data_IF_018972085710
#
_entry.id   IF_018972085710
#
_cell.length_a   1.000
_cell.length_b   1.000
_cell.length_c   1.000
_cell.angle_alpha   90.00
_cell.angle_beta   90.00
_cell.angle_gamma   90.00
#
_symmetry.space_group_name_H-M   'P 1'
#
loop_
_entity.id
_entity.type
_entity.pdbx_description
1 polymer ?
#
# COMPACT_ATOMS: atom_id res chain seq x y z
N UNK A 1 26.10 -45.86 -27.29
CA UNK A 1 27.44 -44.63 -27.03
C UNK A 1 27.20 -43.80 -27.29
N UNK A 2 27.53 -42.58 -25.89
CA UNK A 2 27.48 -40.95 -25.70
C UNK A 2 26.79 -40.34 -26.14
N UNK A 3 25.87 -40.08 -25.27
CA UNK A 3 26.39 -38.33 -24.24
C UNK A 3 25.99 -37.09 -24.96
N UNK A 4 24.70 -36.50 -24.71
CA UNK A 4 24.83 -35.35 -23.81
C UNK A 4 25.65 -34.25 -23.82
N UNK A 5 25.56 -32.75 -24.17
CA UNK A 5 25.43 -31.65 -23.99
C UNK A 5 25.02 -30.71 -24.65
N UNK A 6 23.40 -30.08 -24.04
CA UNK A 6 23.28 -28.88 -24.55
C UNK A 6 22.83 -27.93 -23.51
N UNK A 7 22.89 -26.55 -23.68
CA UNK A 7 23.18 -25.67 -22.12
C UNK A 7 21.70 -25.50 -21.40
N UNK A 8 21.82 -24.90 -20.13
CA UNK A 8 20.46 -24.78 -19.57
C UNK A 8 20.34 -23.80 -19.65
N UNK A 9 20.36 -22.55 -20.42
CA UNK A 9 19.71 -21.15 -20.12
C UNK A 9 18.89 -20.62 -21.38
N UNK A 10 17.90 -21.68 -21.33
CA UNK A 10 16.73 -20.81 -22.46
C UNK A 10 15.11 -21.55 -22.16
N UNK A 11 15.24 -21.71 -20.83
CA UNK A 11 13.49 -22.51 -20.38
C UNK A 11 13.56 -21.22 -19.63
N UNK A 12 13.49 -20.20 -19.07
CA UNK A 12 12.74 -19.39 -18.43
C UNK A 12 12.02 -18.33 -19.24
N UNK A 13 11.61 -18.07 -20.63
CA UNK A 13 11.01 -17.10 -21.36
C UNK A 13 9.61 -17.23 -21.67
N UNK A 14 9.14 -18.88 -21.37
CA UNK A 14 8.13 -19.08 -22.04
C UNK A 14 6.39 -19.52 -21.13
N UNK A 15 7.22 -19.46 -20.03
CA UNK A 15 5.64 -19.80 -18.91
C UNK A 15 5.12 -18.46 -18.68
N UNK A 16 5.09 -17.47 -19.39
CA UNK A 16 3.60 -16.61 -19.75
C UNK A 16 2.79 -17.22 -21.19
N UNK A 17 1.69 -17.52 -20.55
CA UNK A 17 0.50 -18.31 -21.73
C UNK A 17 0.11 -19.60 -21.32
N UNK A 18 -1.35 -19.70 -20.60
CA UNK A 18 -2.63 -20.97 -20.25
C UNK A 18 -2.01 -21.42 -19.59
N UNK A 19 -2.92 -21.47 -18.15
CA UNK A 19 -3.86 -22.30 -17.80
C UNK A 19 -3.38 -23.79 -16.93
N UNK A 20 -3.75 -24.27 -15.82
CA UNK A 20 -4.22 -25.21 -15.09
C UNK A 20 -3.23 -26.06 -14.92
N UNK A 21 -3.47 -27.09 -14.05
CA UNK A 21 -3.19 -28.87 -13.23
C UNK A 21 -1.32 -28.94 -13.16
N UNK A 22 -0.65 -29.28 -12.26
CA UNK A 22 -1.30 -29.62 -10.98
C UNK A 22 -0.61 -29.50 -9.50
N UNK A 23 -1.39 -29.78 -8.73
CA UNK A 23 -0.63 -29.66 -7.12
C UNK A 23 0.25 -31.23 -7.22
N UNK A 24 1.26 -30.76 -6.52
CA UNK A 24 2.11 -32.27 -5.46
C UNK A 24 3.50 -32.51 -6.66
N UNK A 25 4.84 -31.76 -5.80
CA UNK A 25 5.60 -32.72 -5.19
C UNK A 25 6.82 -32.06 -5.13
N UNK A 26 7.53 -32.38 -4.24
CA UNK A 26 8.68 -31.62 -3.71
C UNK A 26 8.46 -30.16 -2.73
N UNK A 27 8.16 -29.99 -1.24
CA UNK A 27 8.36 -29.97 0.15
C UNK A 27 9.14 -31.03 0.64
N UNK A 28 10.33 -30.78 0.46
CA UNK A 28 11.14 -31.25 1.95
C UNK A 28 12.69 -30.63 2.10
N UNK A 29 12.35 -29.21 1.97
CA UNK A 29 13.20 -28.47 2.51
C UNK A 29 13.91 -28.97 4.07
N UNK A 30 14.58 -29.79 4.35
CA UNK A 30 15.35 -29.98 5.43
C UNK A 30 15.75 -28.81 6.56
N UNK A 31 15.20 -28.90 7.40
CA UNK A 31 15.20 -27.89 8.51
C UNK A 31 16.27 -28.43 9.42
N UNK A 32 17.42 -27.89 9.20
CA UNK A 32 19.04 -27.92 9.96
C UNK A 32 18.46 -26.79 10.69
N UNK A 33 18.74 -27.27 12.26
CA UNK A 33 19.03 -26.60 13.04
C UNK A 33 20.81 -26.26 12.66
N UNK A 34 21.26 -25.27 12.34
CA UNK A 34 22.68 -24.28 12.23
C UNK A 34 22.57 -22.90 13.02
N UNK A 35 23.14 -23.02 14.21
CA UNK A 35 23.34 -21.57 15.08
C UNK A 35 24.82 -21.19 14.66
N UNK A 36 24.27 -21.13 13.46
CA UNK A 36 25.49 -20.18 12.98
C UNK A 36 24.62 -18.65 13.30
N UNK A 37 25.67 -17.55 13.40
CA UNK A 37 24.84 -15.94 13.80
C UNK A 37 24.25 -15.76 12.07
N UNK A 38 23.28 -15.85 12.07
CA UNK A 38 21.81 -15.67 11.13
C UNK A 38 22.04 -13.55 11.11
N UNK A 39 22.41 -13.64 10.26
CA UNK A 39 22.62 -11.87 10.19
C UNK A 39 21.40 -11.46 10.31
N UNK A 40 21.13 -10.32 10.73
CA UNK A 40 20.03 -9.43 11.41
C UNK A 40 19.79 -8.63 10.07
N UNK A 41 18.38 -8.53 9.37
CA UNK A 41 17.90 -7.86 8.43
C UNK A 41 16.76 -6.76 8.83
N UNK A 42 17.03 -5.79 8.82
CA UNK A 42 15.77 -4.95 8.76
C UNK A 42 16.07 -3.79 7.95
N UNK A 43 14.70 -2.32 8.11
CA UNK A 43 14.49 -1.50 7.61
C UNK A 43 14.30 -0.08 8.20
N UNK A 44 14.61 1.07 7.41
CA UNK A 44 14.04 2.03 8.12
C UNK A 44 13.13 2.46 8.64
N UNK A 45 12.57 3.22 9.84
CA UNK A 45 11.08 3.06 10.05
C UNK A 45 11.13 4.93 9.97
N UNK A 46 10.41 5.37 8.58
CA UNK A 46 10.08 6.93 8.52
C UNK A 46 8.99 7.00 7.76
N UNK A 47 8.50 8.13 7.45
CA UNK A 47 6.87 8.41 7.44
C UNK A 47 5.99 8.45 8.25
N UNK A 48 4.41 7.86 7.90
CA UNK A 48 3.02 7.72 8.35
C UNK A 48 2.94 6.18 8.57
N UNK A 49 1.67 5.55 8.92
CA UNK A 49 1.47 4.36 8.68
C UNK A 49 1.12 3.71 7.29
N UNK A 50 1.01 4.28 6.15
CA UNK A 50 0.91 3.78 5.12
C UNK A 50 2.80 3.45 4.09
N UNK A 51 3.56 4.03 4.92
CA UNK A 51 4.93 4.15 4.41
C UNK A 51 5.83 3.28 5.60
N UNK A 52 5.14 2.92 6.84
CA UNK A 52 5.64 2.19 7.80
C UNK A 52 4.99 0.37 7.35
N UNK A 53 3.86 0.29 7.03
CA UNK A 53 3.30 -0.80 6.06
C UNK A 53 4.08 -1.56 4.75
N UNK A 54 4.35 -0.30 4.02
CA UNK A 54 5.62 -0.33 3.23
C UNK A 54 6.94 -1.13 3.34
N UNK A 55 7.27 -0.40 4.28
CA UNK A 55 9.09 -0.44 4.93
C UNK A 55 8.43 -2.32 5.43
N UNK A 56 7.76 -2.46 6.04
CA UNK A 56 7.27 -3.76 6.78
C UNK A 56 7.32 -4.47 6.09
N UNK A 57 6.16 -5.01 4.67
CA UNK A 57 5.82 -5.63 3.92
C UNK A 57 7.05 -5.90 3.05
N UNK A 58 8.02 -5.24 2.66
CA UNK A 58 9.16 -5.40 1.82
C UNK A 58 10.65 -5.68 3.13
N UNK A 59 10.32 -5.81 4.16
CA UNK A 59 11.20 -5.80 4.95
C UNK A 59 10.88 -7.41 4.99
N UNK A 60 9.79 -7.83 5.28
CA UNK A 60 9.24 -9.15 5.23
C UNK A 60 9.57 -10.03 4.37
N UNK A 61 9.23 -9.53 3.10
CA UNK A 61 9.12 -10.81 2.08
C UNK A 61 10.70 -10.44 1.35
N UNK A 62 11.81 -9.86 1.77
CA UNK A 62 12.96 -9.75 1.41
C UNK A 62 14.06 -10.20 2.03
N UNK A 63 13.67 -10.14 2.92
CA UNK A 63 14.20 -11.04 4.29
C UNK A 63 14.08 -12.34 3.70
N UNK A 64 12.75 -12.81 3.71
CA UNK A 64 12.43 -14.45 3.42
C UNK A 64 13.23 -14.89 2.41
N UNK A 65 13.21 -14.37 1.51
CA UNK A 65 13.56 -14.11 -0.36
C UNK A 65 15.35 -14.54 0.12
N UNK A 66 15.54 -13.96 0.31
CA UNK A 66 17.28 -13.70 0.81
C UNK A 66 17.85 -14.87 1.70
N UNK A 67 16.40 -15.84 2.83
CA UNK A 67 16.99 -16.58 3.45
C UNK A 67 17.48 -16.43 4.98
N UNK A 68 17.04 -14.77 5.40
CA UNK A 68 17.61 -13.91 6.08
C UNK A 68 16.39 -13.77 7.53
N UNK A 69 16.74 -14.10 8.95
CA UNK A 69 15.59 -13.27 9.37
C UNK A 69 15.20 -12.20 9.87
N UNK A 70 13.77 -11.21 9.45
CA UNK A 70 13.63 -10.21 10.01
C UNK A 70 13.79 -9.60 11.33
N UNK A 71 13.76 -7.96 11.33
CA UNK A 71 13.82 -7.73 12.98
C UNK A 71 13.34 -6.27 12.38
N UNK A 72 12.32 -5.68 13.52
CA UNK A 72 11.84 -4.44 13.28
C UNK A 72 12.22 -3.49 14.01
N UNK A 73 11.89 -2.34 13.77
CA UNK A 73 13.03 -1.29 14.62
C UNK A 73 11.91 -0.82 15.87
N UNK A 74 11.75 -0.55 17.08
CA UNK A 74 11.18 0.09 17.87
C UNK A 74 10.16 0.82 18.06
N UNK A 75 10.54 2.12 16.67
CA UNK A 75 9.96 2.67 16.45
C UNK A 75 8.76 2.47 15.61
N UNK A 76 8.92 1.63 14.49
CA UNK A 76 7.60 0.44 13.71
C UNK A 76 6.83 -0.14 14.44
N UNK A 77 7.70 -1.13 14.98
CA UNK A 77 6.74 -1.90 16.54
C UNK A 77 5.64 -1.04 17.45
N UNK A 78 6.19 0.19 17.78
CA UNK A 78 5.24 0.96 18.90
C UNK A 78 3.84 1.85 17.86
N UNK A 79 4.64 1.88 16.24
CA UNK A 79 3.44 2.27 15.15
C UNK A 79 2.44 1.63 14.66
N UNK A 80 2.65 0.50 14.48
CA UNK A 80 2.38 -0.46 14.36
C UNK A 80 1.81 -1.28 14.98
N UNK A 81 2.02 -2.03 15.96
CA UNK A 81 1.73 -3.01 16.46
C UNK A 81 0.34 -3.03 17.59
N UNK A 82 -0.13 -1.22 17.89
CA UNK A 82 -1.41 -0.84 18.36
C UNK A 82 -2.20 -1.39 17.17
N UNK A 83 -2.47 -1.50 16.27
CA UNK A 83 -3.30 -1.48 15.18
C UNK A 83 -3.30 -3.08 14.67
N UNK A 84 -2.22 -3.62 14.44
CA UNK A 84 -2.00 -4.60 14.00
C UNK A 84 -1.44 -6.16 14.76
N UNK A 85 -1.97 -7.15 14.49
CA UNK A 85 -1.21 -8.26 14.99
C UNK A 85 0.27 -8.84 13.88
N UNK A 86 0.93 -7.49 13.88
CA UNK A 86 2.20 -8.04 13.51
C UNK A 86 3.05 -9.07 14.40
N UNK A 87 4.05 -9.78 13.77
CA UNK A 87 4.94 -11.60 14.54
C UNK A 87 6.21 -10.75 14.16
N UNK A 88 7.37 -10.22 13.22
CA UNK A 88 8.22 -9.64 13.02
C UNK A 88 9.06 -9.82 14.59
N UNK A 89 9.80 -10.01 15.11
CA UNK A 89 10.99 -9.49 16.58
C UNK A 89 11.28 -8.50 16.16
N UNK A 90 11.15 -7.19 17.75
CA UNK A 90 12.25 -6.26 17.70
C UNK A 90 13.45 -6.46 17.75
N UNK A 91 14.03 -5.76 16.92
CA UNK A 91 15.54 -5.46 17.38
C UNK A 91 15.72 -4.58 18.38
N UNK A 92 16.89 -4.86 19.45
CA UNK A 92 16.71 -4.40 20.73
C UNK A 92 17.53 -3.27 20.52
N UNK A 93 17.12 -2.06 20.91
CA UNK A 93 17.69 -0.91 20.80
C UNK A 93 19.69 -0.84 21.42
N UNK A 94 20.02 -1.90 22.17
CA UNK A 94 21.46 -1.75 22.28
C UNK A 94 21.87 -2.28 21.41
N UNK A 95 21.65 -3.05 20.02
CA UNK A 95 21.96 -3.45 18.85
C UNK A 95 22.73 -2.81 18.00
N UNK A 96 21.47 -1.92 18.20
CA UNK A 96 21.07 -0.89 16.72
C UNK A 96 23.17 -0.18 16.14
N UNK A 97 23.20 0.48 17.53
CA UNK A 97 24.55 1.43 17.55
C UNK A 97 25.95 -0.05 17.28
N UNK A 98 25.58 -1.09 17.68
CA UNK A 98 26.79 -2.20 17.75
C UNK A 98 26.74 -2.81 16.49
N UNK A 99 25.82 -2.81 15.68
CA UNK A 99 26.26 -3.60 14.24
C UNK A 99 26.81 -2.13 12.98
N UNK A 100 27.46 -3.06 12.43
CA UNK A 100 27.96 -2.33 11.02
C UNK A 100 26.73 -2.49 9.96
N UNK A 101 25.91 -1.76 9.85
CA UNK A 101 24.96 -1.96 8.52
C UNK A 101 25.76 -2.00 7.65
N UNK A 102 24.91 -2.36 6.34
CA UNK A 102 25.08 -2.65 4.89
C UNK A 102 23.63 -2.06 4.61
N UNK A 103 24.06 -0.20 4.27
CA UNK A 103 22.77 -0.31 3.97
C UNK A 103 22.52 0.01 2.57
N UNK A 104 21.27 -0.22 2.34
CA UNK A 104 20.47 -1.14 0.50
C UNK A 104 19.86 0.44 0.54
N UNK A 105 19.81 1.21 -0.03
CA UNK A 105 18.53 2.23 -0.68
C UNK A 105 17.87 1.34 -2.17
N UNK A 106 16.61 1.13 -1.60
CA UNK A 106 15.34 0.87 -2.67
C UNK A 106 15.37 1.49 -3.52
N UNK A 107 14.57 1.09 -4.37
CA UNK A 107 13.93 1.48 -5.80
C UNK A 107 12.14 1.30 -5.01
N UNK A 108 11.19 2.06 -5.21
CA UNK A 108 9.67 2.14 -5.46
C UNK A 108 9.45 0.76 -6.19
N UNK A 109 10.15 -0.01 -6.67
CA UNK A 109 9.80 -1.18 -7.58
C UNK A 109 11.05 -2.27 -7.39
N UNK A 110 10.49 -3.56 -7.47
CA UNK A 110 11.65 -5.25 -7.50
C UNK A 110 12.45 -4.84 -8.62
N UNK A 111 13.77 -4.67 -8.42
CA UNK A 111 14.61 -5.45 -9.11
C UNK A 111 14.89 -6.16 -8.23
N UNK A 112 15.87 -7.37 -9.90
CA UNK A 112 16.02 -8.68 -9.69
C UNK A 112 17.55 -8.39 -9.27
N UNK A 113 18.20 -7.33 -8.99
CA UNK A 113 18.91 -7.48 -8.07
C UNK A 113 18.75 -7.85 -6.29
N UNK A 114 17.72 -7.56 -5.97
CA UNK A 114 17.16 -7.46 -4.57
C UNK A 114 16.65 -9.19 -4.21
N UNK A 115 16.61 -10.08 -5.14
CA UNK A 115 16.65 -11.57 -4.88
C UNK A 115 18.12 -11.78 -4.33
N UNK A 116 19.12 -11.30 -4.39
CA UNK A 116 20.43 -11.94 -4.31
C UNK A 116 21.31 -10.69 -3.38
N UNK A 117 20.59 -10.06 -2.31
CA UNK A 117 21.50 -8.79 -1.39
C UNK A 117 22.50 -9.69 -0.79
N UNK A 118 23.57 -9.50 -0.77
CA UNK A 118 24.82 -10.11 -0.18
C UNK A 118 24.92 -9.33 1.05
N UNK A 119 25.16 -10.34 2.08
CA UNK A 119 25.20 -9.55 3.55
C UNK A 119 24.73 -9.59 4.55
N UNK A 120 25.25 -10.13 5.71
CA UNK A 120 24.73 -10.61 7.33
C UNK A 120 24.10 -9.75 7.73
N UNK A 121 24.66 -8.64 7.95
CA UNK A 121 23.42 -7.18 8.78
C UNK A 121 23.28 -6.21 7.44
N UNK A 122 22.03 -6.05 7.34
CA UNK A 122 21.43 -5.53 6.30
C UNK A 122 20.65 -4.53 6.72
N UNK A 123 20.57 -3.34 6.12
CA UNK A 123 19.53 -1.90 6.77
C UNK A 123 18.91 -1.41 5.25
N UNK A 124 17.42 -1.99 5.34
CA UNK A 124 17.39 -1.43 3.91
C UNK A 124 16.39 0.09 4.30
N UNK A 125 16.99 0.83 2.99
CA UNK A 125 16.51 2.24 3.29
C UNK A 125 15.54 2.73 1.96
N UNK A 126 14.98 3.80 2.33
CA UNK A 126 13.89 4.28 0.91
C UNK A 126 12.66 4.81 1.22
N UNK A 127 11.17 4.44 0.66
CA UNK A 127 10.19 4.40 1.48
C UNK A 127 9.18 3.55 0.10
N UNK A 128 9.71 1.89 0.36
CA UNK A 128 9.28 1.02 -0.47
C UNK A 128 7.58 0.81 -0.07
N UNK A 129 6.77 1.29 -1.69
CA UNK A 129 5.74 1.17 -1.75
C UNK A 129 4.83 0.04 -2.50
N UNK A 130 6.28 -0.53 -2.81
CA UNK A 130 5.55 -1.58 -4.19
C UNK A 130 5.10 -2.80 -3.40
N UNK A 131 4.15 -3.35 -4.60
CA UNK A 131 3.08 -5.20 -4.46
C UNK A 131 4.16 -5.36 -4.76
N UNK A 132 5.25 -5.32 -5.76
CA UNK A 132 6.09 -6.28 -6.72
C UNK A 132 6.80 -7.35 -5.56
N UNK A 133 7.56 -6.54 -4.52
CA UNK A 133 8.51 -6.78 -3.41
C UNK A 133 7.71 -8.03 -2.85
N UNK A 134 6.53 -8.18 -2.31
CA UNK A 134 5.61 -8.79 -1.62
C UNK A 134 4.36 -9.80 -2.01
N UNK A 135 3.83 -9.33 -3.08
CA UNK A 135 2.06 -9.96 -4.00
C UNK A 135 2.64 -11.39 -3.70
N UNK A 136 3.45 -11.82 -4.40
CA UNK A 136 4.20 -13.63 -4.14
C UNK A 136 4.16 -14.02 -3.03
N UNK A 137 3.67 -13.86 -2.22
CA UNK A 137 2.86 -14.21 -0.79
C UNK A 137 2.23 -13.31 0.14
N UNK A 138 1.41 -12.78 -0.71
CA UNK A 138 0.10 -11.85 -0.53
C UNK A 138 -0.70 -12.52 1.36
N UNK A 139 -0.77 -13.74 0.95
CA UNK A 139 -1.55 -14.44 2.24
C UNK A 139 -0.86 -14.18 3.58
N UNK A 140 0.45 -14.11 3.63
CA UNK A 140 1.07 -14.38 4.84
C UNK A 140 0.89 -12.42 5.19
N UNK A 141 1.01 -11.73 4.14
CA UNK A 141 1.52 -10.31 4.63
C UNK A 141 -0.03 -9.64 4.99
N UNK A 142 -0.96 -10.56 4.66
CA UNK A 142 -2.25 -10.09 4.89
C UNK A 142 -2.80 -10.34 6.45
N UNK A 143 -2.15 -11.47 6.58
CA UNK A 143 -2.02 -12.17 8.40
C UNK A 143 -1.27 -11.21 9.34
N UNK A 144 0.02 -10.69 8.39
CA UNK A 144 0.85 -9.48 9.42
C UNK A 144 -0.11 -8.76 9.81
N UNK A 145 -1.02 -8.14 8.70
CA UNK A 145 -1.73 -6.89 8.76
C UNK A 145 -3.26 -6.75 9.49
N UNK A 146 -3.31 -8.25 10.09
CA UNK A 146 -4.25 -8.61 10.49
C UNK A 146 -4.68 -7.03 11.90
N UNK A 147 -6.23 -6.67 11.95
CA UNK A 147 -6.44 -5.85 12.56
C UNK A 147 -6.64 -6.69 14.66
N UNK A 148 -6.58 -5.96 15.24
CA UNK A 148 -7.00 -6.31 17.17
C UNK A 148 -7.97 -6.74 16.75
N UNK A 149 -8.61 -7.28 17.57
CA UNK A 149 -10.68 -7.60 17.55
C UNK A 149 -10.99 -6.44 17.88
N UNK A 150 -10.76 -5.84 19.05
CA UNK A 150 -11.57 -4.05 19.26
C UNK A 150 -11.69 -2.86 18.51
N UNK A 151 -10.32 -3.22 17.37
CA UNK A 151 -10.24 -2.31 15.98
C UNK A 151 -11.49 -2.53 15.03
N UNK A 152 -11.18 -3.57 14.82
CA UNK A 152 -12.16 -4.44 14.27
C UNK A 152 -13.76 -4.50 14.44
N UNK A 153 -14.29 -4.67 15.50
CA UNK A 153 -15.29 -4.33 15.93
C UNK A 153 -15.96 -3.15 16.04
N UNK A 154 -15.04 -1.66 16.50
CA UNK A 154 -15.44 -0.56 16.70
C UNK A 154 -15.61 -0.10 14.85
N UNK A 155 -15.09 -0.77 14.01
CA UNK A 155 -15.12 -0.48 12.59
C UNK A 155 -16.59 -1.01 12.37
N UNK A 156 -16.68 -2.41 12.14
CA UNK A 156 -17.64 -3.16 11.50
C UNK A 156 -19.56 -2.61 12.57
N UNK A 157 -19.52 -2.09 13.75
CA UNK A 157 -20.34 -1.23 14.45
C UNK A 157 -20.57 0.07 13.71
N UNK A 158 -19.54 0.90 13.49
CA UNK A 158 -19.96 2.09 12.20
C UNK A 158 -20.45 1.61 11.38
N UNK A 159 -19.86 0.58 10.61
CA UNK A 159 -20.53 0.30 9.53
C UNK A 159 -21.94 -0.40 9.21
N UNK A 160 -22.03 -1.09 10.06
CA UNK A 160 -23.59 -1.24 10.66
C UNK A 160 -24.56 -0.85 10.93
N UNK A 161 -23.94 0.15 11.72
CA UNK A 161 -25.16 1.66 11.74
C UNK A 161 -25.24 2.71 10.76
N UNK A 162 -24.38 2.64 9.53
CA UNK A 162 -24.74 3.15 8.53
C UNK A 162 -25.57 2.71 7.35
N UNK A 163 -25.95 1.53 7.52
CA UNK A 163 -26.75 0.49 7.19
C UNK A 163 -28.60 1.01 6.65
N UNK A 164 -28.96 2.21 7.71
CA UNK A 164 -30.36 2.29 7.74
C UNK A 164 -31.40 0.85 7.67
N UNK A 165 -32.32 1.17 6.85
CA UNK A 165 -33.22 0.23 6.45
C UNK A 165 -33.12 -1.16 5.29
N UNK A 166 -31.50 -0.69 4.67
CA UNK A 166 -31.24 -1.32 3.49
C UNK A 166 -30.82 -3.03 3.70
N UNK A 167 -31.39 -4.15 3.20
CA UNK A 167 -31.19 -5.53 3.83
C UNK A 167 -29.49 -5.67 3.12
N UNK A 168 -29.07 -5.07 2.20
CA UNK A 168 -27.63 -5.03 1.46
C UNK A 168 -27.19 -3.49 0.92
N UNK A 169 -26.07 -3.36 1.72
CA UNK A 169 -24.99 -2.31 1.45
C UNK A 169 -23.68 -2.68 1.04
N UNK A 170 -23.35 -1.91 -0.02
CA UNK A 170 -22.21 -1.52 -0.56
C UNK A 170 -20.87 -0.46 -0.03
N UNK A 171 -20.12 -0.98 1.07
CA UNK A 171 -19.67 0.03 1.59
C UNK A 171 -18.41 0.24 0.86
N UNK A 172 -18.23 1.50 0.08
CA UNK A 172 -16.88 1.97 -0.72
C UNK A 172 -16.08 3.08 0.12
N UNK A 173 -14.95 2.37 1.02
CA UNK A 173 -14.03 3.55 1.62
C UNK A 173 -13.51 4.49 0.81
N UNK A 174 -13.13 5.65 0.59
CA UNK A 174 -13.39 6.75 -0.01
C UNK A 174 -12.00 7.72 0.83
N UNK A 175 -10.92 7.40 0.78
CA UNK A 175 -9.73 8.01 1.01
C UNK A 175 -9.13 9.37 0.11
N UNK A 176 -9.63 10.53 0.73
CA UNK A 176 -9.00 11.68 0.09
C UNK A 176 -7.40 12.45 0.39
N UNK A 177 -6.71 12.04 0.41
CA UNK A 177 -5.10 12.84 0.43
C UNK A 177 -5.54 14.73 0.11
N UNK A 178 -5.10 15.04 0.99
CA UNK A 178 -4.96 16.66 0.77
C UNK A 178 -3.91 17.09 1.99
N UNK A 179 -3.63 17.61 3.00
CA UNK A 179 -3.11 17.96 3.56
C UNK A 179 -1.68 18.71 2.99
N UNK A 180 -0.54 18.45 3.55
CA UNK A 180 0.54 18.70 3.02
C UNK A 180 0.54 18.66 0.94
N UNK A 181 0.09 17.39 0.76
CA UNK A 181 -0.13 17.19 -0.88
C UNK A 181 -0.83 18.58 -1.60
N UNK A 182 -1.58 19.52 -0.91
CA UNK A 182 -1.98 20.24 -1.56
C UNK A 182 -0.60 21.56 -2.22
N UNK A 183 0.02 21.82 -1.29
CA UNK A 183 1.27 22.65 -2.28
C UNK A 183 2.59 20.99 -2.34
N UNK A 184 2.61 20.28 -2.21
CA UNK A 184 3.29 19.58 -2.54
C UNK A 184 3.50 19.10 -4.11
N UNK A 185 2.16 18.72 -4.32
CA UNK A 185 1.90 18.27 -5.82
C UNK A 185 2.11 19.46 -6.59
N UNK A 186 1.72 20.38 -6.97
CA UNK A 186 1.91 21.61 -7.89
C UNK A 186 3.24 22.38 -7.91
N UNK A 187 3.76 22.59 -6.68
CA UNK A 187 5.06 23.06 -6.40
C UNK A 187 6.65 22.68 -6.61
N UNK A 188 5.99 21.13 -5.88
CA UNK A 188 7.51 20.09 -6.20
C UNK A 188 7.29 19.53 -7.42
N UNK A 189 6.31 18.99 -7.44
CA UNK A 189 5.86 17.07 -8.20
C UNK A 189 5.57 17.76 -9.53
N UNK A 190 5.01 18.70 -10.08
CA UNK A 190 4.55 19.03 -11.27
C UNK A 190 3.20 18.35 -11.17
N UNK A 191 2.34 18.31 -10.05
CA UNK A 191 1.04 17.31 -10.17
C UNK A 191 0.00 17.90 -9.38
N UNK A 192 -0.99 17.15 -9.21
CA UNK A 192 -2.13 17.99 -9.09
C UNK A 192 -2.47 16.29 -7.64
N UNK A 193 -3.35 17.08 -7.17
CA UNK A 193 -4.13 16.14 -5.80
C UNK A 193 -5.90 16.06 -6.96
N UNK A 194 -6.19 14.91 -6.27
CA UNK A 194 -8.10 14.76 -6.57
C UNK A 194 -8.43 15.90 -6.64
N UNK A 195 -9.62 15.92 -7.65
CA UNK A 195 -10.68 17.45 -7.92
C UNK A 195 -12.09 16.46 -7.37
N UNK A 196 -12.95 17.65 -7.23
CA UNK A 196 -14.18 17.59 -7.54
C UNK A 196 -14.58 16.33 -8.55
N UNK A 197 -14.40 16.39 -10.02
CA UNK A 197 -14.59 15.84 -11.01
C UNK A 197 -14.14 14.31 -10.71
N UNK A 198 -12.63 14.25 -10.16
CA UNK A 198 -12.34 12.87 -10.12
C UNK A 198 -13.54 12.42 -9.15
N UNK A 199 -13.69 12.75 -8.23
CA UNK A 199 -14.68 12.05 -6.98
C UNK A 199 -15.78 11.85 -7.68
N UNK A 200 -16.62 12.63 -8.49
CA UNK A 200 -17.58 12.29 -8.72
C UNK A 200 -17.72 11.12 -9.94
N UNK A 201 -16.62 10.88 -10.57
CA UNK A 201 -16.49 10.09 -11.75
C UNK A 201 -16.53 8.82 -10.85
N UNK A 202 -15.23 8.64 -9.78
CA UNK A 202 -15.22 7.65 -9.51
C UNK A 202 -16.16 6.73 -8.25
N UNK A 203 -17.52 7.88 -7.45
CA UNK A 203 -18.15 7.61 -6.91
C UNK A 203 -19.40 6.89 -7.54
N UNK A 204 -19.59 7.69 -8.92
CA UNK A 204 -20.70 7.17 -10.39
C UNK A 204 -19.95 5.75 -10.96
N UNK A 205 -18.78 5.40 -10.71
CA UNK A 205 -18.51 4.06 -11.23
C UNK A 205 -19.54 3.01 -9.97
N UNK A 206 -19.42 3.06 -8.87
CA UNK A 206 -20.19 2.21 -7.75
C UNK A 206 -21.30 2.30 -7.53
N UNK A 207 -21.52 3.70 -7.89
CA UNK A 207 -23.83 3.74 -8.08
C UNK A 207 -24.01 3.57 -9.05
N UNK A 208 -23.04 3.20 -10.21
CA UNK A 208 -23.51 3.04 -11.70
C UNK A 208 -23.68 0.68 -11.76
N UNK A 209 -23.23 0.43 -10.52
CA UNK A 209 -22.97 -1.17 -10.04
C UNK A 209 -23.80 -1.74 -9.25
N UNK A 210 -23.74 -1.04 -8.27
CA UNK A 210 -24.14 -1.36 -6.93
C UNK A 210 -25.50 -0.38 -6.30
N UNK A 211 -26.76 -1.50 -6.12
CA UNK A 211 -28.14 -0.91 -5.82
C UNK A 211 -27.76 0.15 -4.60
N UNK A 212 -27.06 -0.02 -3.84
CA UNK A 212 -27.41 0.99 -2.65
C UNK A 212 -25.55 1.03 -1.73
N UNK A 213 -24.80 1.81 -2.90
CA UNK A 213 -23.36 1.95 -1.94
C UNK A 213 -23.16 3.07 -1.15
N UNK A 214 -22.83 2.73 -0.17
CA UNK A 214 -22.84 3.91 0.56
C UNK A 214 -20.68 4.42 0.95
N UNK A 215 -20.58 5.37 0.66
CA UNK A 215 -19.58 5.94 1.08
C UNK A 215 -18.97 6.08 1.98
N UNK A 216 -18.15 6.27 2.63
CA UNK A 216 -17.36 6.21 3.74
C UNK A 216 -15.84 7.22 3.84
N UNK A 217 -15.90 8.23 3.62
CA UNK A 217 -15.22 9.49 3.56
C UNK A 217 -14.22 9.50 4.64
N UNK A 218 -12.60 9.71 4.54
CA UNK A 218 -11.43 9.93 5.36
C UNK A 218 -10.80 10.55 4.67
N UNK A 219 -10.16 11.66 5.07
CA UNK A 219 -9.03 12.58 4.95
C UNK A 219 -8.88 13.69 5.62
N UNK A 220 -7.47 13.85 5.44
CA UNK A 220 -6.53 14.86 6.02
C UNK A 220 -6.64 16.35 5.49
N UNK A 221 -7.82 16.46 5.01
CA UNK A 221 -8.59 17.86 4.79
C UNK A 221 -10.16 17.77 4.37
N UNK A 222 -10.45 17.26 5.45
CA UNK A 222 -12.25 17.15 5.60
C UNK A 222 -13.35 18.28 5.41
N UNK A 223 -12.57 19.16 5.54
CA UNK A 223 -13.69 20.59 5.37
C UNK A 223 -13.87 20.70 4.01
N UNK A 224 -12.60 20.59 2.74
CA UNK A 224 -12.30 20.68 1.27
C UNK A 224 -13.30 19.53 0.78
N UNK A 225 -14.06 18.24 2.06
CA UNK A 225 -14.51 17.29 0.97
C UNK A 225 -15.80 17.07 1.15
N UNK A 226 -16.44 18.29 2.50
CA UNK A 226 -17.75 18.64 2.95
C UNK A 226 -17.56 19.78 1.83
N UNK A 227 -17.11 20.28 1.33
CA UNK A 227 -17.74 21.51 -0.02
C UNK A 227 -17.77 20.86 -1.20
N UNK A 228 -16.87 19.76 -0.98
CA UNK A 228 -16.75 19.32 -2.77
C UNK A 228 -17.12 17.85 -3.18
N UNK A 229 -17.64 17.20 -2.06
CA UNK A 229 -17.97 15.48 -2.17
C UNK A 229 -20.22 16.25 -2.33
N UNK A 230 -20.54 15.67 -3.38
CA UNK A 230 -22.18 15.87 -3.37
C UNK A 230 -22.57 14.92 -2.56
N UNK A 231 -23.11 15.19 -1.43
CA UNK A 231 -24.45 14.45 -0.55
C UNK A 231 -25.59 14.21 -0.87
N UNK A 232 -26.06 15.32 -1.79
CA UNK A 232 -27.46 15.00 -2.26
C UNK A 232 -28.33 13.99 -2.29
N UNK A 233 -27.59 12.68 -2.52
CA UNK A 233 -28.42 11.15 -2.56
C UNK A 233 -28.46 10.27 -1.04
N UNK A 234 -27.73 11.47 0.05
CA UNK A 234 -27.75 10.36 0.99
C UNK A 234 -26.99 9.46 1.00
N UNK A 235 -25.79 9.00 0.32
CA UNK A 235 -25.48 7.85 0.01
C UNK A 235 -23.55 8.30 0.59
N UNK A 236 -23.50 9.37 1.70
CA UNK A 236 -22.03 9.79 2.05
C UNK A 236 -21.83 9.95 3.32
N UNK A 237 -21.01 9.80 4.01
CA UNK A 237 -20.55 9.15 5.27
C UNK A 237 -19.26 10.12 5.51
N UNK A 238 -18.95 11.02 6.01
CA UNK A 238 -18.20 11.65 6.54
C UNK A 238 -17.48 10.81 8.13
N UNK A 239 -16.49 10.09 7.70
CA UNK A 239 -16.61 8.99 8.50
C UNK A 239 -15.23 9.50 9.88
N UNK A 240 -14.42 10.03 9.80
CA UNK A 240 -12.81 10.77 10.19
C UNK A 240 -12.76 11.85 10.80
N UNK A 241 -12.14 11.99 11.80
CA UNK A 241 -12.40 12.92 12.54
C UNK A 241 -10.90 14.29 12.14
N UNK A 242 -10.10 13.79 10.63
CA UNK A 242 -9.42 14.69 10.07
C UNK A 242 -7.94 14.70 10.79
N UNK A 243 -7.79 13.57 12.17
CA UNK A 243 -6.77 13.80 13.05
C UNK A 243 -5.51 12.92 12.67
N UNK A 244 -4.23 13.41 11.85
CA UNK A 244 -3.52 12.62 11.44
C UNK A 244 -2.57 12.05 12.20
N UNK A 245 -3.03 11.82 14.35
CA UNK A 245 -2.33 11.56 14.96
C UNK A 245 -2.72 9.72 15.43
N UNK A 246 -4.12 9.63 15.44
CA UNK A 246 -4.50 8.45 15.13
C UNK A 246 -5.32 7.63 13.87
N UNK A 247 -4.51 7.31 12.89
CA UNK A 247 -4.56 6.96 11.52
C UNK A 247 -5.33 5.51 11.68
N UNK A 248 -5.33 4.86 12.88
CA UNK A 248 -5.81 3.00 12.86
C UNK A 248 -7.10 2.68 12.68
N UNK A 249 -7.55 4.16 13.46
CA UNK A 249 -9.42 4.37 13.42
C UNK A 249 -10.02 4.36 12.34
N UNK A 250 -9.03 5.27 11.20
CA UNK A 250 -10.03 5.54 9.79
C UNK A 250 -9.11 4.50 9.23
N UNK A 251 -8.16 4.01 9.00
CA UNK A 251 -7.67 3.08 8.14
C UNK A 251 -8.36 1.75 8.47
N UNK A 252 -8.38 1.41 9.84
CA UNK A 252 -9.61 -0.02 10.22
C UNK A 252 -10.90 0.47 9.43
N UNK A 253 -11.73 1.34 9.66
CA UNK A 253 -12.98 1.86 8.76
C UNK A 253 -12.96 1.81 7.54
N UNK A 254 -11.73 2.03 6.20
CA UNK A 254 -11.71 1.77 4.85
C UNK A 254 -11.38 0.64 4.87
N UNK A 255 -10.53 -0.43 5.08
CA UNK A 255 -9.81 -1.47 5.07
C UNK A 255 -11.38 -2.65 5.34
N UNK A 256 -12.29 -2.19 6.31
CA UNK A 256 -13.37 -2.86 6.70
C UNK A 256 -14.81 -3.12 5.60
N UNK A 257 -14.50 -1.53 4.39
CA UNK A 257 -15.49 -1.54 3.32
C UNK A 257 -15.49 -2.55 2.55
N UNK A 258 -16.00 -3.17 1.64
CA UNK A 258 -15.71 -4.29 0.38
C UNK A 258 -15.26 -3.25 -0.72
N UNK A 259 -15.11 -2.11 -1.00
CA UNK A 259 -14.74 -1.50 -2.12
C UNK A 259 -13.76 -0.35 -1.52
N UNK A 260 -12.82 0.31 -2.60
CA UNK A 260 -11.94 1.32 -2.18
C UNK A 260 -12.26 2.55 -2.95
N UNK A 261 -11.87 3.45 -2.63
CA UNK A 261 -11.54 4.65 -4.20
C UNK A 261 -10.55 5.32 -3.32
N UNK A 262 -9.11 5.61 -3.72
CA UNK A 262 -8.21 6.26 -3.38
C UNK A 262 -7.82 7.27 -4.06
N UNK A 263 -7.02 8.60 -3.41
CA UNK A 263 -6.60 9.65 -4.38
C UNK A 263 -5.09 9.59 -4.60
N UNK A 264 -4.19 9.67 -3.58
CA UNK A 264 -2.52 9.87 -3.64
C UNK A 264 -2.38 9.21 -2.27
N UNK A 265 -0.87 8.42 -2.28
CA UNK A 265 -0.49 8.58 -1.30
C UNK A 265 0.00 7.03 -1.21
N UNK A 266 0.35 6.51 0.25
CA UNK A 266 0.65 4.80 0.37
C UNK A 266 -0.62 4.36 1.62
N UNK A 267 -1.46 5.43 2.30
CA UNK A 267 -2.25 5.16 2.81
C UNK A 267 -3.37 4.72 1.99
N UNK A 268 -3.60 5.10 0.83
CA UNK A 268 -4.66 4.67 0.29
C UNK A 268 -4.56 3.52 -0.94
N UNK A 269 -3.23 3.24 -0.97
CA UNK A 269 -2.45 2.16 -1.43
C UNK A 269 -2.79 0.79 -0.47
N UNK A 270 -2.61 0.74 0.37
CA UNK A 270 -2.76 -0.15 1.46
C UNK A 270 -3.97 -0.18 2.16
N UNK A 271 -5.03 0.81 1.92
CA UNK A 271 -6.42 0.44 2.05
C UNK A 271 -6.98 -0.37 0.86
N UNK A 272 -6.97 -0.02 0.07
CA UNK A 272 -7.36 -0.90 -1.30
C UNK A 272 -6.45 -2.07 -1.55
N UNK A 273 -5.41 -2.53 -1.14
CA UNK A 273 -4.55 -3.58 -0.99
C UNK A 273 -4.94 -4.95 -0.30
N UNK A 274 -5.48 -4.16 1.38
CA UNK A 274 -5.93 -5.35 2.56
C UNK A 274 -7.55 -5.34 1.78
N UNK A 275 -8.18 -4.28 1.40
CA UNK A 275 -9.60 -4.47 0.93
C UNK A 275 -9.83 -5.64 0.08
N UNK A 276 -8.99 -5.79 -0.94
CA UNK A 276 -9.09 -6.80 -1.97
C UNK A 276 -10.50 -6.61 -3.26
N UNK A 277 -11.13 -6.05 -2.57
CA UNK A 277 -12.54 -5.50 -3.56
C UNK A 277 -11.69 -4.53 -4.58
N UNK A 278 -12.74 -4.34 -5.82
CA UNK A 278 -12.62 -3.01 -6.68
C UNK A 278 -11.84 -1.87 -5.95
N UNK A 279 -10.55 -1.67 -6.23
CA UNK A 279 -9.75 -0.39 -6.53
C UNK A 279 -9.88 0.97 -7.55
N UNK A 280 -10.83 2.11 -7.19
CA UNK A 280 -10.93 2.82 -8.31
C UNK A 280 -9.44 4.10 -7.25
N UNK A 281 -8.45 4.86 -8.39
CA UNK A 281 -7.23 5.42 -7.72
C UNK A 281 -7.29 6.98 -8.73
N UNK A 282 -6.70 7.60 -8.30
CA UNK A 282 -6.15 8.69 -8.95
C UNK A 282 -5.50 8.55 -10.44
N UNK A 283 -5.49 8.52 -11.40
CA UNK A 283 -4.19 8.30 -12.04
C UNK A 283 -3.78 9.26 -13.18
N UNK A 284 -2.38 9.30 -13.35
CA UNK A 284 -2.00 10.26 -14.60
C UNK A 284 -2.28 11.91 -13.95
N UNK A 285 -1.66 12.03 -12.32
CA UNK A 285 -1.72 12.80 -11.45
C UNK A 285 -0.64 14.20 -11.46
N UNK A 286 0.32 13.51 -12.71
CA UNK A 286 1.55 14.59 -12.54
C UNK A 286 1.61 14.70 -14.22
N UNK A 287 2.62 15.73 -14.40
CA UNK A 287 3.36 16.38 -15.71
C UNK A 287 4.35 15.21 -16.25
N UNK A 288 4.37 14.57 -17.92
CA UNK A 288 5.02 13.64 -18.15
C UNK A 288 7.14 13.79 -17.64
N UNK A 289 7.09 15.70 -17.79
CA UNK A 289 8.29 15.13 -17.45
C UNK A 289 8.54 15.55 -15.50
N UNK A 290 7.53 15.52 -15.06
CA UNK A 290 7.64 15.50 -13.67
C UNK A 290 8.91 14.77 -12.85
N UNK A 291 9.88 14.99 -11.88
CA UNK A 291 10.93 14.56 -11.12
C UNK A 291 9.96 13.41 -10.12
N UNK A 292 8.62 13.39 -9.91
CA UNK A 292 8.31 12.36 -9.06
C UNK A 292 8.37 10.83 -10.23
N UNK A 293 8.33 10.94 -10.95
CA UNK A 293 8.40 9.76 -11.93
C UNK A 293 9.43 9.17 -11.74
N UNK A 294 10.46 9.63 -11.17
CA UNK A 294 12.03 8.98 -10.98
C UNK A 294 12.08 7.99 -9.97
N UNK A 295 10.91 8.84 -8.52
CA UNK A 295 11.24 8.12 -7.47
C UNK A 295 9.91 7.26 -6.98
N UNK A 296 8.56 7.40 -7.76
CA UNK A 296 6.99 6.77 -7.72
C UNK A 296 7.23 5.90 -9.40
N UNK A 297 6.84 4.76 -9.25
CA UNK A 297 6.72 3.70 -10.45
C UNK A 297 4.74 3.56 -10.39
N UNK A 298 3.68 3.98 -10.61
CA UNK A 298 2.34 3.63 -10.68
C UNK A 298 2.43 2.19 -11.02
N UNK A 299 2.50 2.01 -11.84
CA UNK A 299 2.62 0.25 -12.45
C UNK A 299 3.51 -0.71 -11.02
N UNK A 300 4.06 -0.43 -10.04
CA UNK A 300 5.01 -0.97 -9.48
C UNK A 300 3.88 -0.67 -8.00
N UNK A 301 3.61 0.03 -7.80
CA UNK A 301 2.32 0.74 -6.43
C UNK A 301 1.21 0.40 -6.96
N UNK A 302 0.60 0.05 -7.84
CA UNK A 302 -0.95 -0.18 -8.37
C UNK A 302 -0.84 -1.50 -9.07
N UNK A 303 -1.84 -2.20 -8.27
CA UNK A 303 -2.69 -3.63 -8.97
C UNK A 303 -2.70 -3.12 -10.71
N UNK A 304 -2.36 -4.55 -11.02
CA UNK A 304 -2.91 -4.35 -12.66
C UNK A 304 -4.64 -4.51 -13.30
N UNK A 305 -4.94 -5.13 -12.15
CA UNK A 305 -6.49 -5.05 -11.86
C UNK A 305 -7.26 -3.79 -11.14
N UNK A 306 -6.41 -2.72 -10.87
CA UNK A 306 -6.54 -1.48 -10.06
C UNK A 306 -7.51 -0.90 -11.40
N UNK A 307 -8.70 0.21 -11.12
CA UNK A 307 -8.75 1.20 -12.48
C UNK A 307 -8.80 2.26 -12.14
N UNK A 308 -7.77 2.77 -12.78
CA UNK A 308 -7.34 4.03 -13.24
C UNK A 308 -8.21 5.14 -13.45
N UNK A 309 -8.60 6.34 -13.08
CA UNK A 309 -9.59 7.31 -13.31
C UNK A 309 -8.26 8.45 -14.18
N UNK A 310 -8.32 9.49 -14.75
CA UNK A 310 -7.21 10.38 -15.17
C UNK A 310 -7.37 11.32 -14.53
N UNK A 311 -6.36 12.42 -13.91
CA UNK A 311 -6.29 13.26 -13.00
C UNK A 311 -6.90 14.44 -14.12
N UNK A 312 -7.61 15.43 -13.75
CA UNK A 312 -7.08 17.04 -14.38
C UNK A 312 -6.45 17.33 -14.32
N UNK A 313 -5.05 18.10 -15.18
CA UNK A 313 -3.73 18.72 -15.03
C UNK A 313 -4.02 19.97 -15.40
N UNK A 314 -5.39 20.46 -15.76
CA UNK A 314 -5.84 21.84 -16.53
C UNK A 314 -5.18 23.32 -15.33
N UNK A 315 -5.00 22.60 -14.37
CA UNK A 315 -4.82 23.90 -13.18
C UNK A 315 -3.05 23.92 -13.37
N UNK A 316 -2.44 22.92 -13.84
CA UNK A 316 -1.13 23.49 -13.93
C UNK A 316 -0.45 23.82 -15.32
N UNK A 317 -1.34 23.71 -16.07
CA UNK A 317 -1.52 24.53 -17.51
C UNK A 317 -1.59 25.82 -17.70
N UNK A 318 -2.65 26.49 -16.60
CA UNK A 318 -2.97 27.91 -16.34
C UNK A 318 -1.76 28.19 -15.90
N UNK A 319 -0.53 29.10 -16.54
CA UNK A 319 0.37 30.04 -16.35
C UNK A 319 0.14 30.60 -14.65
N UNK A 320 0.79 31.21 -14.52
CA UNK A 320 0.46 32.32 -12.74
C UNK A 320 -0.88 33.58 -13.65
N UNK A 321 -1.92 33.30 -12.94
CA UNK A 321 -2.86 34.71 -13.25
C UNK A 321 -1.88 35.95 -12.45
N UNK A 322 -1.67 36.59 -13.38
CA UNK A 322 -1.65 37.50 -12.38
C UNK A 322 -2.98 38.72 -12.18
N UNK A 323 -2.84 38.44 -10.69
CA UNK A 323 -4.39 39.14 -10.16
C UNK A 323 -3.39 40.43 -10.57
N UNK A 324 -4.56 40.86 -11.13
CA UNK A 324 -4.75 42.35 -11.06
C UNK A 324 -5.59 42.90 -10.13
#
# INVERSE_FOLDING_TARGET
RLSFIFSQCTLLLFCYFFGLFSLSTFLHLNYKNSTTCAGIWTVNSIGRLGNQMGEYATLYALAKLNGHQAYILPGMHRYLSPIFQITLPVLPEEMMGKIRWKNINLHDWMSQDYCHIKGTYVMLTGYPCSYTFYHHIRHEILKEFTFHDHIKEEANQYLLGLRQEHQEVTYVGVHVRRGDYVRVMPNTWKGVVADRGYLEKAMNYFRKKYQNPIFVVTSNGMDWCKENINVSRGDVHFAGNGQESSPGKDFALLAHCNHTIMTIGTFGIWAGYLVGGETVYLANYTLPDSPFLKVFKPSAAFLPEWIGIPADLSPLLIGPTKHV
#
